data_IF_572112573159
#
_entry.id   IF_572112573159
#
_cell.length_a   1.000
_cell.length_b   1.000
_cell.length_c   1.000
_cell.angle_alpha   90.00
_cell.angle_beta   90.00
_cell.angle_gamma   90.00
#
_symmetry.space_group_name_H-M   'P 1'
#
loop_
_entity.id
_entity.type
_entity.pdbx_description
1 polymer ?
#
# COMPACT_ATOMS: atom_id res chain seq x y z
N UNK A 1 -8.36 4.96 15.31
CA UNK A 1 -8.35 6.10 14.05
C UNK A 1 -9.64 5.66 13.81
N UNK A 2 -10.09 6.77 13.43
CA UNK A 2 -11.62 6.89 13.24
C UNK A 2 -11.90 6.11 12.20
N UNK A 3 -13.57 5.20 12.66
CA UNK A 3 -14.15 3.99 11.56
C UNK A 3 -14.48 4.75 9.98
N UNK A 4 -15.01 6.09 10.39
CA UNK A 4 -15.38 6.46 9.15
C UNK A 4 -14.50 6.95 8.62
N UNK A 5 -13.24 7.54 8.70
CA UNK A 5 -11.49 7.36 7.68
C UNK A 5 -11.10 5.94 7.50
N UNK A 6 -11.44 5.08 8.15
CA UNK A 6 -10.81 3.63 7.97
C UNK A 6 -11.88 3.51 6.96
N UNK A 7 -13.10 3.43 6.83
CA UNK A 7 -13.71 2.77 5.41
C UNK A 7 -13.73 3.65 4.56
N UNK A 8 -13.35 4.95 4.39
CA UNK A 8 -13.01 5.67 3.12
C UNK A 8 -11.78 5.42 2.88
N UNK A 9 -10.94 5.03 3.08
CA UNK A 9 -9.71 4.38 2.68
C UNK A 9 -9.45 2.94 2.25
N UNK A 10 -10.63 2.31 3.02
CA UNK A 10 -10.71 0.43 2.31
C UNK A 10 -11.56 0.80 0.87
N UNK A 11 -12.16 1.84 0.69
CA UNK A 11 -13.13 1.90 -0.75
C UNK A 11 -12.56 2.49 -1.30
N UNK A 12 -11.50 3.98 -1.26
CA UNK A 12 -10.38 3.59 -2.55
C UNK A 12 -9.73 2.79 -2.88
N UNK A 13 -8.96 1.64 -1.73
CA UNK A 13 -8.08 0.95 -2.35
C UNK A 13 -8.53 0.01 -3.12
N UNK A 14 -10.06 -0.58 -2.59
CA UNK A 14 -10.51 -1.28 -3.58
C UNK A 14 -10.91 -0.87 -5.00
N UNK A 15 -11.81 0.79 -4.83
CA UNK A 15 -11.74 1.17 -6.29
C UNK A 15 -10.44 1.03 -7.44
N UNK A 16 -9.24 1.10 -6.54
CA UNK A 16 -8.09 1.80 -7.25
C UNK A 16 -7.82 0.02 -7.88
N UNK A 17 -7.49 -0.66 -7.22
CA UNK A 17 -7.35 -2.11 -7.12
C UNK A 17 -8.00 -2.81 -8.83
N UNK A 18 -9.11 -2.42 -8.36
CA UNK A 18 -10.32 -2.78 -9.17
C UNK A 18 -9.89 -1.78 -11.05
N UNK A 19 -9.76 -0.78 -11.26
CA UNK A 19 -8.90 0.05 -12.09
C UNK A 19 -7.94 -0.67 -12.40
N UNK A 20 -6.93 -1.47 -12.23
CA UNK A 20 -5.71 -1.57 -12.64
C UNK A 20 -6.09 -3.51 -13.21
N UNK A 21 -6.54 -4.08 -11.69
CA UNK A 21 -7.16 -5.18 -12.15
C UNK A 21 -8.20 -6.11 -11.55
N UNK A 22 -9.45 -5.44 -12.79
CA UNK A 22 -10.65 -6.11 -13.35
C UNK A 22 -10.68 -6.99 -12.77
N UNK A 23 -10.07 -8.21 -13.39
CA UNK A 23 -10.45 -9.45 -13.47
C UNK A 23 -10.44 -10.17 -12.19
N UNK A 24 -9.70 -9.54 -11.12
CA UNK A 24 -9.81 -9.85 -9.87
C UNK A 24 -10.83 -9.67 -8.68
N UNK A 25 -12.15 -9.15 -9.55
CA UNK A 25 -13.42 -8.88 -8.97
C UNK A 25 -13.53 -9.85 -7.56
N UNK A 26 -13.33 -10.87 -7.75
CA UNK A 26 -14.06 -12.18 -6.25
C UNK A 26 -12.91 -11.88 -5.06
N UNK A 27 -11.91 -11.55 -5.30
CA UNK A 27 -10.52 -11.30 -4.54
C UNK A 27 -10.79 -9.79 -3.78
N UNK A 28 -10.84 -9.20 -4.50
CA UNK A 28 -11.25 -7.62 -3.81
C UNK A 28 -12.67 -7.20 -3.27
N UNK A 29 -13.97 -8.01 -3.25
CA UNK A 29 -14.91 -7.87 -2.67
C UNK A 29 -15.08 -8.74 -1.73
N UNK A 30 -13.97 -9.88 -1.34
CA UNK A 30 -13.65 -10.57 -0.19
C UNK A 30 -14.28 -10.06 0.99
N UNK A 31 -14.93 -10.56 1.79
CA UNK A 31 -14.91 -10.25 3.54
C UNK A 31 -13.72 -10.40 3.76
N UNK A 32 -12.96 -11.19 3.63
CA UNK A 32 -11.59 -11.37 4.35
C UNK A 32 -10.32 -10.44 3.37
N UNK A 33 -10.17 -9.92 2.66
CA UNK A 33 -9.73 -8.94 2.10
C UNK A 33 -9.94 -7.73 2.53
N UNK A 34 -11.30 -7.21 2.95
CA UNK A 34 -11.61 -6.26 3.34
C UNK A 34 -11.05 -6.26 5.11
N UNK A 35 -10.66 -7.14 5.74
CA UNK A 35 -9.81 -6.79 6.80
C UNK A 35 -8.31 -7.03 6.67
N UNK A 36 -7.86 -7.78 5.61
CA UNK A 36 -6.51 -8.02 5.49
C UNK A 36 -5.95 -6.19 4.87
N UNK A 37 -7.24 -5.46 3.87
CA UNK A 37 -7.18 -4.26 4.12
C UNK A 37 -6.93 -3.46 5.14
N UNK A 38 -7.66 -3.97 6.23
CA UNK A 38 -7.77 -2.79 7.20
C UNK A 38 -6.51 -2.93 8.71
N UNK A 39 -5.78 -4.44 8.29
CA UNK A 39 -5.18 -4.75 8.71
C UNK A 39 -3.67 -3.82 8.63
N UNK A 40 -3.57 -3.87 7.14
CA UNK A 40 -2.36 -3.18 6.45
C UNK A 40 -2.16 -1.82 6.78
N UNK A 41 -3.72 -1.09 6.73
CA UNK A 41 -3.96 -0.02 7.22
C UNK A 41 -3.33 0.49 8.29
N UNK A 42 -3.30 -0.42 9.48
CA UNK A 42 -2.46 -0.04 10.88
C UNK A 42 -1.83 0.84 10.82
N UNK A 43 -1.44 1.76 11.50
CA UNK A 43 -0.25 3.08 11.33
C UNK A 43 1.04 2.21 11.10
N UNK A 44 1.50 1.33 12.15
CA UNK A 44 2.61 0.84 12.30
C UNK A 44 3.03 -0.23 10.97
N UNK A 45 2.06 -1.04 10.36
CA UNK A 45 2.33 -2.10 9.56
C UNK A 45 2.61 -0.96 8.37
N UNK A 46 1.63 -0.01 8.17
CA UNK A 46 1.70 0.93 7.18
C UNK A 46 2.86 2.14 6.85
N UNK A 47 3.39 2.30 8.10
CA UNK A 47 4.92 3.06 8.48
C UNK A 47 5.49 1.94 7.87
N UNK A 48 6.01 0.53 8.38
CA UNK A 48 6.78 -0.38 7.99
C UNK A 48 6.89 -0.61 6.32
N UNK A 49 5.46 -0.69 5.81
CA UNK A 49 5.25 -1.02 4.43
C UNK A 49 6.09 0.48 3.34
N UNK A 50 5.89 1.48 3.70
CA UNK A 50 6.18 2.59 3.00
C UNK A 50 8.04 2.97 3.65
N UNK A 51 8.42 2.43 4.21
CA UNK A 51 9.91 2.45 4.76
C UNK A 51 10.64 1.41 4.02
N UNK A 52 10.28 0.14 3.89
CA UNK A 52 10.52 -0.54 2.77
C UNK A 52 11.01 -0.49 1.11
N UNK A 53 9.46 0.37 0.67
CA UNK A 53 9.58 1.49 -0.37
C UNK A 53 10.57 2.10 -0.62
N UNK A 54 10.87 3.22 0.40
CA UNK A 54 11.87 4.21 0.44
C UNK A 54 12.99 3.35 0.97
N UNK A 55 13.28 2.08 0.54
CA UNK A 55 14.66 1.34 1.36
C UNK A 55 15.19 0.58 -0.10
N UNK A 56 13.78 1.04 -1.53
CA UNK A 56 14.41 0.54 -2.63
C UNK A 56 14.43 -1.28 -2.14
N UNK A 57 13.37 -1.86 -1.25
CA UNK A 57 12.89 -3.00 -1.10
C UNK A 57 11.02 -3.41 -1.33
N UNK A 58 11.12 -4.66 -1.84
CA UNK A 58 9.80 -5.14 -1.91
C UNK A 58 8.78 -4.91 -0.89
N UNK A 59 7.65 -4.07 -0.76
CA UNK A 59 6.36 -3.73 0.30
C UNK A 59 6.12 -5.10 1.13
N UNK A 60 6.13 -6.07 0.37
CA UNK A 60 5.55 -7.03 0.64
C UNK A 60 6.34 -8.21 1.83
N UNK A 61 7.71 -7.47 1.96
CA UNK A 61 8.45 -7.74 2.83
C UNK A 61 8.48 -7.38 4.14
N UNK A 62 7.92 -6.51 3.88
CA UNK A 62 7.93 -5.64 5.47
C UNK A 62 6.61 -6.09 6.48
N UNK A 63 5.55 -7.16 5.64
CA UNK A 63 4.55 -7.12 6.41
C UNK A 63 3.98 -9.11 6.11
N UNK A 64 5.83 -9.92 5.63
CA UNK A 64 5.37 -11.11 5.02
C UNK A 64 5.06 -11.73 6.38
N UNK A 65 5.22 -11.55 8.04
CA UNK A 65 4.92 -12.76 8.74
C UNK A 65 3.63 -12.55 9.21
N UNK A 66 2.79 -10.82 9.40
CA UNK A 66 1.69 -10.51 9.37
C UNK A 66 1.00 -11.22 8.52
N UNK A 67 1.03 -11.39 7.37
CA UNK A 67 0.19 -11.90 6.22
C UNK A 67 0.11 -13.52 6.34
N UNK A 68 1.09 -14.13 6.67
CA UNK A 68 1.54 -15.36 7.12
C UNK A 68 0.50 -16.06 8.07
N UNK A 69 0.08 -15.26 9.14
CA UNK A 69 -0.28 -15.02 10.67
C UNK A 69 -1.95 -14.67 10.21
N UNK A 70 -2.09 -13.84 9.42
CA UNK A 70 -3.24 -13.55 8.62
C UNK A 70 -4.14 -14.77 8.49
N UNK A 71 -2.95 -15.61 7.50
CA UNK A 71 -3.85 -16.58 6.39
C UNK A 71 -4.20 -17.57 7.08
N UNK A 72 -3.68 -18.25 7.98
CA UNK A 72 -3.14 -19.09 8.77
C UNK A 72 -4.75 -18.56 9.80
N UNK A 73 -5.51 -17.52 10.24
CA UNK A 73 -6.13 -17.55 11.29
C UNK A 73 -7.48 -17.74 10.26
N UNK A 74 -7.16 -17.00 8.73
CA UNK A 74 -8.55 -17.00 7.99
C UNK A 74 -8.72 -18.49 7.12
N UNK A 75 -8.22 -19.49 7.67
CA UNK A 75 -8.29 -20.69 6.62
C UNK A 75 -7.80 -21.10 4.98
N UNK A 76 -7.05 -19.79 4.98
CA UNK A 76 -6.56 -19.38 3.59
C UNK A 76 -5.18 -20.71 2.96
N UNK A 77 -4.56 -21.12 3.92
CA UNK A 77 -3.78 -22.21 4.00
C UNK A 77 -4.39 -23.64 3.47
N UNK A 78 -3.67 -24.38 2.56
CA UNK A 78 -4.09 -25.58 1.93
C UNK A 78 -3.22 -26.55 1.79
N UNK A 79 -2.90 -27.61 2.79
CA UNK A 79 -1.82 -28.30 2.71
C UNK A 79 -0.48 -27.40 3.26
N UNK A 80 -0.79 -26.59 4.02
CA UNK A 80 0.59 -26.38 4.73
C UNK A 80 0.83 -25.02 3.72
N UNK A 81 0.45 -24.95 2.61
CA UNK A 81 0.41 -23.72 1.55
C UNK A 81 -0.60 -22.46 1.33
N UNK A 82 0.39 -21.54 1.35
CA UNK A 82 -0.33 -20.15 0.50
C UNK A 82 -0.30 -20.47 -0.67
N UNK A 83 -1.84 -19.99 -1.47
CA UNK A 83 -2.13 -20.45 -3.12
C UNK A 83 -1.06 -19.50 -3.42
N UNK A 84 -0.48 -19.81 -4.66
CA UNK A 84 0.18 -19.20 -5.49
C UNK A 84 -0.71 -17.62 -6.15
N UNK A 85 -1.56 -18.09 -6.37
CA UNK A 85 -3.05 -16.93 -6.81
C UNK A 85 -3.11 -16.07 -5.78
N UNK A 86 -3.43 -16.39 -4.89
CA UNK A 86 -3.09 -15.28 -3.33
C UNK A 86 -2.28 -14.71 -2.86
N UNK A 87 -1.40 -15.39 -2.94
CA UNK A 87 0.38 -14.26 -2.77
C UNK A 87 0.34 -13.38 -3.84
N UNK A 88 -0.12 -13.61 -5.12
CA UNK A 88 0.12 -12.70 -6.31
C UNK A 88 -1.04 -11.29 -5.87
N UNK A 89 -2.28 -11.64 -5.40
CA UNK A 89 -3.44 -11.26 -5.74
C UNK A 89 -2.72 -9.78 -4.15
N UNK A 90 -2.22 -10.27 -2.94
CA UNK A 90 -1.66 -9.88 -1.91
C UNK A 90 -0.61 -8.92 -2.30
N UNK A 91 0.30 -9.26 -3.18
CA UNK A 91 1.07 -8.28 -3.82
C UNK A 91 0.80 -7.49 -4.65
N UNK A 92 -0.26 -7.26 -5.38
CA UNK A 92 -1.25 -6.36 -6.09
C UNK A 92 -1.50 -5.64 -4.98
N UNK A 93 -2.28 -5.70 -4.45
CA UNK A 93 -2.78 -5.49 -3.25
C UNK A 93 -2.24 -4.18 -2.68
N UNK A 94 -0.82 -4.78 -2.11
CA UNK A 94 0.33 -3.91 -1.29
C UNK A 94 0.59 -2.97 -2.47
N UNK A 95 0.90 -3.47 -3.19
CA UNK A 95 1.21 -1.94 -4.24
C UNK A 95 0.48 -1.33 -4.63
N UNK A 96 -1.11 -1.70 -4.79
CA UNK A 96 -2.34 -0.54 -4.71
C UNK A 96 -2.36 0.82 -3.15
N UNK A 97 -1.51 -0.15 -2.11
CA UNK A 97 -1.50 0.83 -1.04
C UNK A 97 -0.72 1.70 -0.96
N UNK A 98 0.77 1.27 -1.41
CA UNK A 98 1.92 2.31 -1.26
C UNK A 98 1.53 3.00 -2.58
N UNK A 99 0.39 3.29 -3.83
CA UNK A 99 0.65 3.84 -4.59
C UNK A 99 -0.72 4.71 -4.11
N UNK A 100 -1.55 4.59 -3.14
CA UNK A 100 -2.35 5.46 -2.66
C UNK A 100 -2.02 6.11 -1.13
N UNK A 101 -0.71 5.54 -0.53
CA UNK A 101 -0.97 6.13 0.32
C UNK A 101 1.21 6.45 0.75
N UNK A 102 1.75 5.88 -0.19
CA UNK A 102 3.19 6.27 -0.12
C UNK A 102 3.34 7.46 -0.57
N UNK A 103 2.50 7.68 -0.99
CA UNK A 103 2.44 9.69 -1.92
C UNK A 103 2.22 11.04 -0.50
N UNK A 104 2.12 10.08 1.05
CA UNK A 104 2.26 11.33 1.80
C UNK A 104 3.32 10.79 2.54
N UNK A 105 4.30 11.19 1.97
CA UNK A 105 5.52 11.55 2.66
C UNK A 105 6.36 12.68 1.95
N UNK A 106 7.25 13.97 2.15
CA UNK A 106 7.35 14.51 3.03
C UNK A 106 7.06 15.79 2.77
N UNK A 107 5.70 16.42 3.41
CA UNK A 107 5.24 17.96 3.59
C UNK A 107 4.54 18.72 4.71
N UNK A 108 4.65 18.03 5.99
CA UNK A 108 4.42 18.50 6.99
C UNK A 108 5.48 19.51 7.51
N UNK A 109 6.10 19.97 6.40
CA UNK A 109 7.15 21.65 6.46
C UNK A 109 6.47 22.18 5.26
N UNK A 110 5.97 23.06 5.43
CA UNK A 110 4.95 24.22 4.72
C UNK A 110 5.78 25.38 4.87
N UNK A 111 7.40 25.79 4.56
CA UNK A 111 8.08 26.54 4.74
C UNK A 111 9.27 26.76 3.85
N UNK A 112 9.27 25.72 2.72
CA UNK A 112 10.30 26.39 1.62
C UNK A 112 9.28 26.95 0.54
N UNK A 113 8.75 28.28 0.69
CA UNK A 113 7.52 28.57 -0.18
C UNK A 113 8.12 29.48 -1.31
N UNK A 114 10.14 29.78 -1.38
CA UNK A 114 10.29 30.59 -2.42
C UNK A 114 11.09 30.10 -3.47
N UNK A 115 11.57 28.91 -4.15
CA UNK A 115 12.51 28.74 -5.08
C UNK A 115 11.86 27.96 -5.99
N UNK A 116 10.59 27.71 -6.58
CA UNK A 116 9.99 26.43 -7.35
C UNK A 116 10.00 27.25 -8.72
N UNK A 117 10.78 28.37 -9.18
CA UNK A 117 10.59 28.77 -10.08
C UNK A 117 11.78 28.35 -11.22
N UNK A 118 12.46 27.65 -11.26
CA UNK A 118 13.47 27.09 -12.21
C UNK A 118 13.76 26.05 -12.49
N UNK A 119 12.69 24.84 -12.91
CA UNK A 119 12.37 23.02 -13.68
C UNK A 119 11.96 23.33 -14.47
N UNK A 120 12.52 23.43 -15.47
CA UNK A 120 11.88 22.70 -17.28
C UNK A 120 10.39 21.75 -17.06
N UNK A 121 9.74 22.34 -17.10
CA UNK A 121 7.93 21.78 -16.68
C UNK A 121 8.25 20.53 -15.99
N UNK A 122 7.68 20.09 -14.61
CA UNK A 122 7.46 19.08 -14.23
C UNK A 122 6.49 18.05 -14.66
N UNK A 123 6.11 16.93 -14.35
CA UNK A 123 5.39 16.17 -15.16
C UNK A 123 4.07 16.91 -14.34
N UNK A 124 2.81 16.62 -15.12
CA UNK A 124 1.58 17.20 -14.94
C UNK A 124 1.24 17.06 -13.33
N UNK A 125 1.27 15.86 -12.94
CA UNK A 125 0.43 15.33 -11.74
C UNK A 125 1.62 14.42 -11.03
N UNK A 126 3.10 14.48 -11.20
CA UNK A 126 3.89 13.34 -10.15
C UNK A 126 4.92 14.08 -9.93
N UNK A 127 5.20 15.37 -9.29
CA UNK A 127 6.50 15.58 -8.12
C UNK A 127 7.42 14.12 -7.74
N UNK A 128 7.98 13.81 -8.29
CA UNK A 128 8.93 12.97 -7.42
C UNK A 128 10.12 13.58 -7.23
N UNK A 129 9.85 13.74 -5.31
CA UNK A 129 11.05 13.87 -4.35
C UNK A 129 11.67 12.28 -3.39
N UNK A 130 11.91 11.71 -4.33
CA UNK A 130 12.46 10.55 -3.18
C UNK A 130 14.20 10.78 -3.65
N UNK A 131 14.39 12.11 -3.11
CA UNK A 131 16.25 12.24 -2.42
C UNK A 131 16.64 10.89 -1.55
N UNK A 132 16.94 9.99 -2.07
CA UNK A 132 17.80 9.07 -1.23
C UNK A 132 18.95 9.50 -0.92
N UNK A 133 19.37 9.81 0.03
CA UNK A 133 20.61 10.13 0.75
C UNK A 133 21.49 9.11 0.44
N UNK A 134 22.23 9.39 -0.26
CA UNK A 134 23.59 8.12 -0.49
C UNK A 134 24.48 8.36 0.63
N UNK A 135 24.88 7.57 1.23
CA UNK A 135 25.67 6.66 2.63
C UNK A 135 27.19 7.24 1.96
#
# INVERSE_FOLDING_TARGET
MDEKFTAGRVAMIKAGFLARYSSRLKFIENSITIELIELLLQKDRLENILRFCASGHAPLKAVVDEIEVFAEKNNLVVNGRLPDEWKQDVGRLIGTIVYFLGYVSDGDKVEDKENLHKLPNPPKYFHYAATFHKA
#
